data_IF_379898351684
#
_entry.id   IF_379898351684
#
_cell.length_a   1.000
_cell.length_b   1.000
_cell.length_c   1.000
_cell.angle_alpha   90.00
_cell.angle_beta   90.00
_cell.angle_gamma   90.00
#
_symmetry.space_group_name_H-M   'P 1'
#
loop_
_entity.id
_entity.type
_entity.pdbx_description
1 polymer ?
#
# COMPACT_ATOMS: atom_id res chain seq x y z
N UNK A 1 -3.13 -7.56 -15.16
CA UNK A 1 -3.26 -8.01 -14.14
C UNK A 1 -3.44 -6.75 -12.96
N UNK A 2 -4.52 -6.82 -12.34
CA UNK A 2 -4.74 -5.57 -11.63
C UNK A 2 -3.85 -5.62 -10.29
N UNK A 3 -3.01 -4.52 -9.84
CA UNK A 3 -1.89 -5.05 -9.00
C UNK A 3 -2.68 -4.67 -7.82
N UNK A 4 -3.21 -3.58 -7.37
CA UNK A 4 -3.81 -3.08 -6.17
C UNK A 4 -5.09 -4.38 -5.72
N UNK A 5 -5.97 -4.24 -6.57
CA UNK A 5 -7.06 -4.89 -6.37
C UNK A 5 -7.07 -6.48 -6.74
N UNK A 6 -6.72 -7.45 -6.24
CA UNK A 6 -7.15 -8.72 -6.76
C UNK A 6 -8.16 -9.80 -6.45
N UNK A 7 -8.58 -11.11 -6.15
CA UNK A 7 -9.55 -11.73 -5.50
C UNK A 7 -9.16 -11.82 -4.38
N UNK A 8 -8.28 -11.46 -3.68
CA UNK A 8 -7.31 -11.39 -2.00
C UNK A 8 -7.75 -10.60 -1.36
N UNK A 9 -7.79 -9.04 -1.68
CA UNK A 9 -8.81 -8.46 -1.36
C UNK A 9 -9.95 -7.71 -1.57
N UNK A 10 -10.49 -7.28 0.01
CA UNK A 10 -11.75 -6.50 -0.59
C UNK A 10 -11.78 -4.97 -0.93
N UNK A 11 -12.88 -4.09 -1.23
CA UNK A 11 -12.94 -3.11 -2.13
C UNK A 11 -12.61 -2.11 -0.65
N UNK A 12 -12.79 -2.85 0.56
CA UNK A 12 -12.22 -1.73 1.84
C UNK A 12 -11.19 -1.69 2.09
N UNK A 13 -10.65 -2.89 2.16
CA UNK A 13 -8.90 -2.95 2.61
C UNK A 13 -8.22 -2.12 1.49
N UNK A 14 -8.99 -2.12 0.40
CA UNK A 14 -8.18 -1.29 -1.29
C UNK A 14 -8.62 0.55 -1.14
N UNK A 15 -9.32 0.40 -0.20
CA UNK A 15 -9.66 2.18 0.44
C UNK A 15 -10.70 2.58 -0.78
N UNK A 16 -11.37 2.02 -1.20
CA UNK A 16 -12.07 2.32 -2.77
C UNK A 16 -13.81 1.83 -2.30
N UNK A 17 -13.87 2.21 -0.56
CA UNK A 17 -15.08 2.25 0.00
C UNK A 17 -15.58 3.66 0.09
N UNK A 18 -16.04 3.57 -0.66
CA UNK A 18 -16.67 5.47 -1.36
C UNK A 18 -18.14 5.36 -0.38
N UNK A 19 -18.57 6.79 0.21
CA UNK A 19 -19.79 7.07 1.31
C UNK A 19 -21.01 6.53 0.70
N UNK A 20 -21.09 6.34 -0.72
CA UNK A 20 -22.49 5.96 -1.08
C UNK A 20 -22.29 4.33 -1.78
N UNK A 21 -23.13 3.70 -1.58
CA UNK A 21 -23.50 2.23 -1.79
C UNK A 21 -24.74 2.24 -2.83
N UNK A 22 -24.68 1.58 -3.80
CA UNK A 22 -26.04 1.74 -4.72
C UNK A 22 -26.51 0.93 -4.26
N UNK A 23 -28.29 1.42 -4.57
CA UNK A 23 -29.50 0.73 -3.51
C UNK A 23 -29.87 -0.40 -4.42
N UNK A 24 -29.36 -0.57 -6.05
CA UNK A 24 -29.99 -2.48 -6.26
C UNK A 24 -29.41 -3.40 -5.88
N UNK A 25 -29.38 -4.40 -5.98
CA UNK A 25 -28.95 -5.42 -5.51
C UNK A 25 -27.63 -5.88 -6.68
N UNK A 26 -26.61 -6.43 -6.18
CA UNK A 26 -25.45 -6.79 -7.23
C UNK A 26 -24.67 -7.99 -6.36
N UNK A 27 -23.62 -8.60 -7.22
CA UNK A 27 -23.27 -9.69 -6.64
C UNK A 27 -22.01 -9.14 -5.64
N UNK A 28 -21.93 -9.99 -4.40
CA UNK A 28 -21.24 -9.07 -3.52
C UNK A 28 -22.00 -7.79 -2.13
N UNK A 29 -22.72 -7.81 -2.81
CA UNK A 29 -23.18 -6.63 -1.57
C UNK A 29 -23.63 -6.43 -0.42
N UNK A 30 -23.74 -7.21 -0.17
CA UNK A 30 -24.33 -8.39 0.96
C UNK A 30 -22.72 -8.82 2.26
N UNK A 31 -21.82 -8.89 1.54
CA UNK A 31 -19.89 -8.91 1.95
C UNK A 31 -19.37 -7.70 2.12
N UNK A 32 -19.91 -7.11 0.83
CA UNK A 32 -19.31 -5.88 1.12
C UNK A 32 -19.70 -4.49 2.14
N UNK A 33 -20.66 -4.93 2.43
CA UNK A 33 -21.78 -3.92 3.84
C UNK A 33 -20.76 -4.43 4.77
N UNK A 34 -20.56 -5.97 4.95
CA UNK A 34 -20.26 -6.55 6.14
C UNK A 34 -18.78 -5.82 5.92
N UNK A 35 -17.92 -6.36 5.45
CA UNK A 35 -16.72 -5.31 5.47
C UNK A 35 -16.50 -4.22 5.69
N UNK A 36 -17.76 -3.21 5.71
CA UNK A 36 -17.78 -1.78 5.53
C UNK A 36 -17.99 -1.73 7.65
N UNK A 37 -18.08 -2.58 7.91
CA UNK A 37 -18.45 -2.44 8.96
C UNK A 37 -17.25 -2.83 10.45
N UNK A 38 -16.64 -4.13 9.81
CA UNK A 38 -15.61 -4.74 10.20
C UNK A 38 -14.26 -3.55 10.01
N UNK A 39 -13.43 -3.86 10.67
CA UNK A 39 -11.99 -3.15 11.09
C UNK A 39 -10.82 -4.15 9.55
N UNK A 40 -10.82 -3.89 8.56
CA UNK A 40 -9.72 -3.85 7.82
C UNK A 40 -8.81 -4.71 8.71
N UNK A 41 -8.34 -6.07 8.21
CA UNK A 41 -7.08 -6.83 8.78
C UNK A 41 -5.59 -6.34 7.48
N UNK A 42 -6.29 -5.38 6.53
CA UNK A 42 -4.92 -4.68 5.94
C UNK A 42 -5.58 -3.82 5.29
N UNK A 43 -4.39 -2.78 4.97
CA UNK A 43 -4.96 -1.36 4.46
C UNK A 43 -3.94 -1.20 3.63
N UNK A 44 -4.30 -0.69 2.28
CA UNK A 44 -3.69 -0.19 1.25
C UNK A 44 -2.88 1.17 1.37
N UNK A 45 -1.46 1.02 1.22
CA UNK A 45 -0.88 2.47 1.92
C UNK A 45 0.46 2.67 0.87
N UNK A 46 0.53 3.97 0.69
CA UNK A 46 1.72 4.60 0.12
C UNK A 46 3.09 4.49 1.01
N UNK A 47 3.63 4.44 0.09
CA UNK A 47 5.26 4.05 0.99
C UNK A 47 6.43 4.99 -0.01
N UNK A 48 7.11 5.88 0.70
CA UNK A 48 8.12 6.30 0.33
C UNK A 48 9.71 5.58 0.37
N UNK A 49 10.65 5.25 -0.41
CA UNK A 49 11.54 4.83 -0.57
C UNK A 49 12.68 5.69 0.23
N UNK A 50 13.19 5.62 1.36
CA UNK A 50 13.92 6.74 2.10
C UNK A 50 15.81 6.89 1.69
N UNK A 51 16.26 5.56 1.18
CA UNK A 51 17.20 5.15 0.58
C UNK A 51 17.36 4.19 -0.43
N UNK A 52 17.82 4.22 -1.66
CA UNK A 52 17.79 2.86 -2.28
C UNK A 52 18.87 2.65 -3.17
N UNK A 53 19.89 2.67 -2.03
CA UNK A 53 21.31 2.78 -2.42
C UNK A 53 21.91 1.20 -1.47
N UNK A 54 22.20 0.38 -2.78
CA UNK A 54 22.54 -0.79 -2.01
C UNK A 54 24.01 -0.69 -1.60
N UNK A 55 24.76 -2.03 -0.53
CA UNK A 55 25.95 -2.32 0.07
C UNK A 55 27.02 -1.51 -1.12
N UNK A 56 26.46 -1.83 -2.17
CA UNK A 56 27.91 -1.75 -3.47
C UNK A 56 28.20 -0.40 -4.19
N UNK A 57 26.55 0.24 -3.45
CA UNK A 57 26.58 1.79 -3.89
C UNK A 57 26.18 1.72 -4.80
N UNK A 58 24.86 0.81 -5.92
CA UNK A 58 24.33 0.82 -6.63
C UNK A 58 22.84 1.54 -6.63
N UNK A 59 22.23 2.15 -7.13
CA UNK A 59 20.81 2.76 -6.96
C UNK A 59 20.11 1.64 -7.92
N UNK A 60 18.78 0.95 -6.56
CA UNK A 60 17.90 0.10 -6.82
C UNK A 60 16.96 0.93 -7.19
N UNK A 61 16.01 0.05 -7.82
CA UNK A 61 14.89 0.73 -8.06
C UNK A 61 13.78 -0.68 -8.23
N UNK A 62 13.21 -0.68 -7.11
CA UNK A 62 12.36 -2.13 -7.38
C UNK A 62 10.68 -1.47 -7.82
N UNK A 63 10.27 -2.83 -8.57
CA UNK A 63 9.69 -2.90 -9.64
C UNK A 63 8.07 -3.21 -9.48
N UNK A 64 7.92 -3.18 -8.50
CA UNK A 64 6.61 -4.39 -8.02
C UNK A 64 6.73 -5.40 -8.19
N UNK A 65 5.11 -5.68 -7.78
CA UNK A 65 3.93 -7.18 -8.03
C UNK A 65 4.89 -8.16 -6.67
N UNK A 66 5.89 -7.96 -6.05
CA UNK A 66 6.04 -8.96 -4.90
C UNK A 66 7.15 -8.91 -4.00
N UNK A 67 7.78 -7.53 -3.95
CA UNK A 67 9.16 -7.44 -3.03
C UNK A 67 8.20 -7.52 -1.69
N UNK A 68 8.90 -8.20 -0.78
CA UNK A 68 8.47 -8.58 0.97
C UNK A 68 8.24 -6.91 0.83
N UNK A 69 7.22 -6.68 2.02
CA UNK A 69 7.48 -5.60 3.12
C UNK A 69 7.75 -6.29 4.51
N UNK A 70 8.58 -6.08 5.34
CA UNK A 70 8.94 -6.14 6.33
C UNK A 70 9.08 -5.60 7.53
N UNK A 71 9.36 -6.03 8.97
CA UNK A 71 9.19 -5.19 10.07
C UNK A 71 10.60 -4.22 9.71
N UNK A 72 11.55 -3.57 10.77
CA UNK A 72 12.43 -2.43 10.88
C UNK A 72 13.22 -3.85 11.34
N UNK A 73 12.93 -4.72 11.70
CA UNK A 73 13.64 -6.06 12.12
C UNK A 73 14.02 -6.86 10.80
N UNK A 74 13.63 -7.26 10.00
CA UNK A 74 13.50 -7.81 8.68
C UNK A 74 12.41 -9.06 9.16
N UNK A 75 11.57 -8.78 9.76
CA UNK A 75 10.56 -9.87 10.10
C UNK A 75 9.34 -10.15 8.88
N UNK A 76 8.52 -10.84 8.71
CA UNK A 76 7.60 -10.78 8.08
C UNK A 76 6.45 -10.27 8.72
N UNK A 77 5.84 -9.64 7.87
CA UNK A 77 3.95 -8.92 8.24
C UNK A 77 3.09 -10.02 7.58
N UNK A 78 2.30 -10.53 8.11
CA UNK A 78 1.24 -11.04 7.69
C UNK A 78 0.26 -10.69 8.87
N UNK A 79 -1.02 -11.02 7.42
CA UNK A 79 -2.42 -10.51 8.18
C UNK A 79 -2.97 -11.55 8.89
N UNK A 80 -4.15 -11.31 9.19
CA UNK A 80 -5.11 -12.47 9.98
C UNK A 80 -5.49 -13.18 8.87
N UNK A 81 -5.40 -12.91 7.80
CA UNK A 81 -5.89 -13.78 6.97
C UNK A 81 -4.51 -14.96 6.09
N UNK A 82 -3.37 -15.13 6.81
CA UNK A 82 -2.03 -15.21 6.34
C UNK A 82 -1.70 -14.55 5.07
N UNK A 83 -2.01 -13.23 4.36
CA UNK A 83 -1.32 -12.98 3.12
C UNK A 83 -0.39 -12.21 3.72
N UNK A 84 0.82 -12.24 2.78
CA UNK A 84 2.11 -11.45 2.72
C UNK A 84 1.92 -10.18 2.78
N UNK A 85 2.35 -9.24 3.83
CA UNK A 85 3.14 -7.57 3.20
C UNK A 85 3.71 -7.81 1.79
N UNK A 86 3.67 -6.98 0.87
CA UNK A 86 4.52 -7.17 -0.26
C UNK A 86 3.73 -5.37 -1.10
N UNK A 87 5.19 -5.41 -1.90
CA UNK A 87 4.71 -4.11 -2.67
C UNK A 87 3.95 -4.92 -4.09
N UNK A 88 2.81 -3.83 -4.17
CA UNK A 88 2.18 -4.02 -5.26
C UNK A 88 2.56 -3.52 -6.70
N UNK A 89 2.60 -2.28 -7.02
CA UNK A 89 2.97 -1.31 -8.10
C UNK A 89 4.62 -0.43 -7.07
N UNK A 90 5.49 0.09 -8.09
CA UNK A 90 6.20 0.61 -7.96
C UNK A 90 6.75 1.46 -8.41
N UNK A 91 7.18 2.97 -8.64
CA UNK A 91 7.78 3.78 -9.48
C UNK A 91 8.21 5.00 -9.18
N UNK A 92 8.67 5.86 -9.75
CA UNK A 92 9.17 7.37 -9.34
C UNK A 92 7.81 8.12 -9.17
N UNK A 93 7.35 9.00 -8.93
CA UNK A 93 7.11 10.03 -8.54
C UNK A 93 7.98 11.87 -9.04
N UNK A 94 7.91 12.12 -9.93
CA UNK A 94 9.10 13.46 -10.18
C UNK A 94 8.59 14.26 -9.68
N UNK A 95 6.96 14.72 -9.74
CA UNK A 95 6.13 15.62 -8.57
C UNK A 95 6.63 16.14 -7.33
N UNK A 96 6.99 14.72 -6.70
CA UNK A 96 7.39 14.79 -5.78
C UNK A 96 8.99 14.73 -4.90
N UNK A 97 9.73 14.34 -6.14
CA UNK A 97 11.35 14.23 -5.78
C UNK A 97 11.41 12.60 -5.21
N UNK A 98 10.52 11.53 -5.58
CA UNK A 98 10.27 10.63 -4.00
C UNK A 98 10.45 9.58 -5.33
N UNK A 99 10.31 8.38 -4.71
CA UNK A 99 10.43 6.50 -5.53
C UNK A 99 9.17 5.92 -4.16
N UNK A 100 8.11 5.41 -4.55
CA UNK A 100 7.30 5.28 -4.36
C UNK A 100 7.10 3.89 -4.42
N UNK A 101 6.05 3.22 -3.43
CA UNK A 101 6.05 1.73 -3.58
C UNK A 101 4.28 1.67 -2.88
N UNK A 102 3.54 0.86 -3.75
CA UNK A 102 2.46 0.58 -2.64
C UNK A 102 2.43 -0.67 -2.19
N UNK A 103 1.72 -0.78 -0.83
CA UNK A 103 2.00 -1.94 -0.12
C UNK A 103 0.46 -2.29 0.68
N UNK A 104 -0.18 -3.45 0.69
CA UNK A 104 -1.06 -3.72 1.84
C UNK A 104 0.17 -4.27 3.09
N UNK A 105 -0.69 -3.01 4.11
CA UNK A 105 -0.07 -3.04 5.92
C UNK A 105 -0.99 -4.00 6.85
N UNK A 106 -0.78 -4.18 7.62
CA UNK A 106 -1.61 -4.62 8.77
C UNK A 106 -2.00 -3.45 9.62
N UNK A 107 -2.99 -3.02 10.48
CA UNK A 107 -3.77 -1.69 10.64
C UNK A 107 -2.46 -0.97 11.67
N UNK A 108 -1.72 -2.22 12.31
CA UNK A 108 -0.66 -2.02 13.73
C UNK A 108 0.55 -1.62 12.66
N UNK A 109 1.14 -1.60 11.49
CA UNK A 109 2.16 -0.83 10.69
C UNK A 109 1.43 -0.22 9.32
N UNK A 110 0.43 0.00 9.46
CA UNK A 110 -0.28 1.02 8.90
C UNK A 110 -0.25 2.03 9.32
N UNK A 111 0.64 3.18 9.82
CA UNK A 111 0.88 4.50 9.92
C UNK A 111 1.43 5.14 10.02
N UNK A 112 1.22 6.17 9.15
CA UNK A 112 1.67 7.51 8.92
C UNK A 112 2.81 7.62 9.78
N UNK A 113 4.17 7.79 8.77
CA UNK A 113 5.26 7.76 9.71
C UNK A 113 6.23 7.03 10.10
N UNK A 114 5.94 5.34 10.28
CA UNK A 114 6.06 4.10 10.23
C UNK A 114 7.46 3.55 9.31
N UNK A 115 8.64 3.20 9.99
CA UNK A 115 9.34 2.95 9.13
C UNK A 115 9.60 1.57 9.13
N UNK A 116 9.54 0.73 7.74
CA UNK A 116 9.89 -0.80 7.67
C UNK A 116 10.75 -0.90 6.42
N UNK A 117 10.80 -1.96 5.76
CA UNK A 117 11.88 -2.33 4.71
C UNK A 117 11.12 -2.82 3.90
N UNK A 118 11.44 -2.58 2.75
CA UNK A 118 11.43 -3.50 1.58
C UNK A 118 12.70 -4.35 1.22
N UNK A 119 12.51 -5.67 0.86
CA UNK A 119 12.97 -6.33 0.69
C UNK A 119 13.39 -6.55 -0.70
N UNK A 120 14.65 -6.03 -1.60
CA UNK A 120 14.92 -6.04 -3.15
C UNK A 120 16.31 -6.69 -3.28
N UNK A 121 16.12 -7.90 -4.21
CA UNK A 121 17.52 -8.44 -4.50
C UNK A 121 18.68 -8.77 -3.33
N UNK A 122 17.72 -9.52 -2.37
CA UNK A 122 18.11 -10.11 -1.11
C UNK A 122 18.91 -8.87 -0.18
N UNK A 123 18.30 -7.94 -0.42
CA UNK A 123 19.01 -6.57 0.51
C UNK A 123 18.03 -5.67 0.76
N UNK A 124 17.78 -5.13 2.43
CA UNK A 124 16.74 -4.40 3.10
C UNK A 124 17.01 -3.18 2.61
N UNK A 125 16.23 -2.22 2.16
CA UNK A 125 15.87 -0.62 1.83
C UNK A 125 15.04 0.20 2.55
N UNK A 126 15.62 1.27 3.76
CA UNK A 126 14.29 1.52 4.68
C UNK A 126 13.10 2.48 3.44
N UNK A 127 11.60 2.31 4.29
CA UNK A 127 10.94 2.53 3.63
C UNK A 127 10.20 3.11 4.77
N UNK A 128 9.16 4.34 4.24
CA UNK A 128 8.47 5.37 5.61
C UNK A 128 6.76 5.06 4.93
N UNK A 129 6.22 4.66 5.77
CA UNK A 129 4.32 5.20 6.00
C UNK A 129 4.35 6.25 5.13
N UNK A 130 4.32 7.04 4.10
CA UNK A 130 3.79 8.08 3.26
C UNK A 130 2.79 8.29 3.78
N UNK A 131 1.41 7.55 3.24
CA UNK A 131 0.05 7.75 3.09
C UNK A 131 -0.73 6.73 3.89
N UNK A 132 -1.93 6.30 4.58
CA UNK A 132 -2.67 5.43 4.69
C UNK A 132 -3.74 5.27 4.20
N UNK A 133 -4.40 4.61 2.96
CA UNK A 133 -5.39 5.00 2.62
C UNK A 133 -4.86 5.25 1.15
N UNK A 134 -6.19 5.85 0.46
CA UNK A 134 -6.42 6.33 -0.42
C UNK A 134 -5.79 7.79 -1.29
N UNK A 135 -6.00 8.64 -0.03
CA UNK A 135 -5.41 10.44 -0.66
C UNK A 135 -4.25 10.37 -0.92
N UNK A 136 -4.41 10.76 -2.37
CA UNK A 136 -2.90 11.00 -3.18
C UNK A 136 -2.19 12.04 -2.13
N UNK A 137 -0.06 11.75 -2.13
CA UNK A 137 0.65 12.25 -2.15
C UNK A 137 0.68 13.43 -2.72
N UNK A 138 0.46 13.67 -4.07
CA UNK A 138 0.34 15.26 -4.77
C UNK A 138 -1.12 15.32 -5.10
N UNK A 139 -1.03 16.84 -5.00
CA UNK A 139 -2.77 17.36 -4.85
C UNK A 139 -3.98 16.63 -4.10
N UNK A 140 -3.60 16.95 -3.11
CA UNK A 140 -4.34 15.99 -1.92
C UNK A 140 -5.64 16.55 -1.53
N UNK A 141 -6.08 17.68 -2.37
CA UNK A 141 -7.03 18.76 -1.92
C UNK A 141 -7.86 18.71 -3.50
N UNK A 142 -7.31 18.16 -4.84
CA UNK A 142 -7.82 18.14 -6.13
C UNK A 142 -7.96 19.58 -6.67
N UNK A 143 -7.14 20.09 -6.04
CA UNK A 143 -7.33 21.72 -6.32
C UNK A 143 -7.38 22.27 -7.98
N UNK A 144 -6.21 21.30 -8.60
CA UNK A 144 -5.85 21.60 -10.00
C UNK A 144 -7.26 20.52 -10.61
N UNK A 145 -7.77 19.63 -9.93
CA UNK A 145 -8.96 19.11 -10.94
C UNK A 145 -10.41 19.92 -11.30
N UNK A 146 -10.10 20.84 -10.24
CA UNK A 146 -11.82 21.45 -9.72
C UNK A 146 -11.74 22.60 -10.80
N UNK A 147 -10.76 23.03 -11.08
CA UNK A 147 -10.74 24.31 -12.11
C UNK A 147 -11.32 24.04 -13.60
#
# INVERSE_FOLDING_TARGET
MGAELESEYNPVEAGLNRAKVKSADFIGKAEYLKAREEKPCAVMCTLEMIDNTSKSGIKRYPTGGNEPILTNTGERIVDAKGRVSRVTTAGAAPSLGKYLLLAYLTPEHAVEGNELRVMYMNELFPVRVARVGSQPLFDPTDARMKS
#
